data_IF_754009425037
#
_entry.id   IF_754009425037
#
_cell.length_a   1.000
_cell.length_b   1.000
_cell.length_c   1.000
_cell.angle_alpha   90.00
_cell.angle_beta   90.00
_cell.angle_gamma   90.00
#
_symmetry.space_group_name_H-M   'P 1'
#
loop_
_entity.id
_entity.type
_entity.pdbx_description
1 polymer ?
#
# COMPACT_ATOMS: atom_id res chain seq x y z
N UNK A 1 2.79 -3.28 -72.92
CA UNK A 1 2.31 -2.89 -71.50
C UNK A 1 2.69 -4.39 -71.21
N UNK A 2 3.48 -4.26 -69.83
CA UNK A 2 3.86 -5.23 -68.73
C UNK A 2 4.97 -3.97 -67.93
N UNK A 3 4.08 -3.98 -66.87
CA UNK A 3 4.60 -2.89 -65.70
C UNK A 3 5.19 -3.58 -64.72
N UNK A 4 6.36 -4.05 -64.76
CA UNK A 4 7.38 -4.72 -63.76
C UNK A 4 7.44 -3.79 -62.55
N UNK A 5 6.40 -4.16 -61.58
CA UNK A 5 6.51 -3.42 -60.44
C UNK A 5 8.01 -4.45 -59.88
N UNK A 6 9.25 -3.79 -59.38
CA UNK A 6 10.19 -4.12 -58.53
C UNK A 6 10.03 -3.67 -56.94
N UNK A 7 9.17 -5.00 -56.61
CA UNK A 7 9.11 -4.51 -55.12
C UNK A 7 10.64 -4.24 -54.23
N UNK A 8 9.98 -2.89 -53.48
CA UNK A 8 11.09 -2.22 -52.74
C UNK A 8 12.32 -3.49 -51.92
N UNK A 9 13.02 -3.48 -51.98
CA UNK A 9 14.15 -4.19 -50.38
C UNK A 9 13.67 -3.55 -49.63
N UNK A 10 13.82 -4.53 -48.68
CA UNK A 10 13.44 -4.12 -46.95
C UNK A 10 14.45 -3.26 -46.83
N UNK A 11 14.38 -1.72 -46.97
CA UNK A 11 14.99 -0.98 -46.12
C UNK A 11 14.93 -0.99 -44.56
N UNK A 12 15.31 -1.93 -43.96
CA UNK A 12 15.21 -1.84 -42.42
C UNK A 12 16.46 -2.01 -41.83
N UNK A 13 16.49 -1.41 -40.63
CA UNK A 13 17.22 -1.55 -39.57
C UNK A 13 18.40 -2.82 -39.43
N UNK A 14 18.90 -2.95 -39.26
CA UNK A 14 20.10 -4.11 -38.70
C UNK A 14 19.00 -4.85 -37.67
N UNK A 15 18.40 -4.24 -36.85
CA UNK A 15 17.25 -4.85 -35.85
C UNK A 15 16.50 -5.58 -36.38
N UNK A 16 15.47 -4.41 -37.43
CA UNK A 16 14.66 -5.03 -37.96
C UNK A 16 15.01 -6.63 -38.96
N UNK A 17 16.03 -6.26 -39.38
CA UNK A 17 16.80 -8.07 -40.12
C UNK A 17 16.65 -8.88 -39.30
N UNK A 18 17.13 -8.53 -38.24
CA UNK A 18 17.03 -9.63 -37.01
C UNK A 18 16.16 -10.03 -36.52
N UNK A 19 15.01 -9.01 -35.80
CA UNK A 19 14.10 -9.54 -35.77
C UNK A 19 12.85 -10.12 -36.62
N UNK A 20 13.07 -9.77 -37.82
CA UNK A 20 11.79 -10.06 -39.13
C UNK A 20 12.54 -11.78 -39.46
N UNK A 21 13.77 -12.41 -39.54
CA UNK A 21 14.33 -13.11 -40.23
C UNK A 21 14.11 -14.12 -38.99
N UNK A 22 14.15 -14.13 -37.61
CA UNK A 22 13.69 -15.16 -36.41
C UNK A 22 12.55 -14.54 -35.73
N UNK A 23 11.45 -14.63 -36.75
CA UNK A 23 10.31 -14.50 -35.57
C UNK A 23 9.92 -14.94 -34.52
N UNK A 24 10.20 -16.25 -34.73
CA UNK A 24 9.74 -17.52 -33.63
C UNK A 24 10.51 -17.03 -32.29
N UNK A 25 12.14 -16.90 -32.06
CA UNK A 25 12.89 -16.30 -31.41
C UNK A 25 12.07 -15.62 -30.69
N UNK A 26 12.14 -14.09 -31.30
CA UNK A 26 11.14 -13.08 -30.66
C UNK A 26 10.53 -13.08 -29.70
N UNK A 27 9.44 -14.18 -30.64
CA UNK A 27 8.34 -14.08 -30.15
C UNK A 27 8.34 -15.09 -28.64
N UNK A 28 8.96 -16.17 -28.46
CA UNK A 28 9.74 -16.52 -27.02
C UNK A 28 10.43 -15.50 -26.49
N UNK A 29 11.17 -14.93 -26.56
CA UNK A 29 11.99 -13.82 -25.90
C UNK A 29 11.04 -12.94 -25.13
N UNK A 30 10.25 -12.33 -25.62
CA UNK A 30 9.14 -11.40 -25.42
C UNK A 30 8.05 -12.36 -24.43
N UNK A 31 7.74 -13.78 -25.20
CA UNK A 31 6.80 -14.52 -23.81
C UNK A 31 8.11 -14.96 -22.47
N UNK A 32 9.10 -15.12 -22.48
CA UNK A 32 9.67 -15.40 -21.61
C UNK A 32 10.09 -14.05 -20.40
N UNK A 33 10.16 -12.74 -21.22
CA UNK A 33 10.09 -12.01 -20.39
C UNK A 33 8.89 -10.92 -19.92
N UNK A 34 7.59 -11.37 -20.37
CA UNK A 34 6.49 -11.06 -20.35
C UNK A 34 6.18 -12.22 -18.72
N UNK A 35 6.20 -13.64 -18.82
CA UNK A 35 6.28 -14.57 -17.43
C UNK A 35 7.37 -13.96 -16.39
N UNK A 36 8.02 -13.82 -16.66
CA UNK A 36 9.31 -13.28 -15.93
C UNK A 36 8.62 -12.08 -15.17
N UNK A 37 8.16 -10.41 -15.46
CA UNK A 37 7.94 -9.68 -15.54
C UNK A 37 6.48 -9.92 -14.75
N UNK A 38 5.59 -10.92 -14.97
CA UNK A 38 4.38 -11.19 -14.69
C UNK A 38 4.72 -11.74 -13.27
N UNK A 39 5.43 -12.95 -12.90
CA UNK A 39 5.84 -13.24 -11.91
C UNK A 39 6.34 -12.68 -10.51
N UNK A 40 7.16 -11.04 -11.31
CA UNK A 40 7.63 -10.26 -10.26
C UNK A 40 6.54 -9.49 -9.74
N UNK A 41 5.77 -9.02 -11.02
CA UNK A 41 4.23 -8.18 -10.53
C UNK A 41 3.68 -8.51 -9.46
N UNK A 42 3.15 -10.26 -9.13
CA UNK A 42 2.48 -11.08 -8.30
C UNK A 42 2.89 -11.04 -7.04
N UNK A 43 4.73 -10.45 -6.96
CA UNK A 43 5.38 -10.31 -5.91
C UNK A 43 5.59 -8.79 -5.09
N UNK A 44 4.62 -8.05 -5.82
CA UNK A 44 4.31 -6.95 -5.22
C UNK A 44 3.84 -6.30 -3.98
N UNK A 45 4.05 -6.41 -2.81
CA UNK A 45 3.33 -5.64 -1.43
C UNK A 45 2.79 -4.62 -1.85
N UNK A 46 1.30 -4.03 -1.93
CA UNK A 46 0.82 -3.51 -1.81
C UNK A 46 0.77 -2.60 -0.23
N UNK A 47 1.75 -1.62 -0.38
CA UNK A 47 1.80 -0.69 1.17
C UNK A 47 1.18 0.07 1.56
N UNK A 48 0.60 0.29 2.07
CA UNK A 48 -0.68 1.35 2.57
C UNK A 48 0.16 1.92 3.77
N UNK A 49 1.52 2.53 3.95
CA UNK A 49 2.39 3.11 4.75
C UNK A 49 2.58 4.44 4.31
N UNK A 50 1.46 5.28 5.43
CA UNK A 50 1.25 7.12 5.01
C UNK A 50 2.52 7.50 4.84
N UNK A 51 3.60 7.01 5.23
CA UNK A 51 4.80 7.60 4.99
C UNK A 51 5.26 7.13 3.89
N UNK A 52 4.88 6.87 2.88
CA UNK A 52 5.58 6.68 1.46
C UNK A 52 4.43 7.45 0.78
N UNK A 53 3.57 7.94 0.93
CA UNK A 53 2.39 8.75 0.22
C UNK A 53 2.55 10.07 0.68
N UNK A 54 3.34 10.48 2.01
CA UNK A 54 3.79 11.85 2.17
C UNK A 54 5.10 12.58 1.71
N UNK A 55 5.07 13.70 1.17
CA UNK A 55 6.61 14.48 1.02
C UNK A 55 7.40 14.12 1.62
N UNK A 56 8.22 13.27 2.02
CA UNK A 56 9.25 12.97 3.27
C UNK A 56 10.31 14.36 3.46
N UNK A 57 10.37 14.85 2.24
CA UNK A 57 11.45 16.09 2.26
C UNK A 57 10.67 17.58 3.15
N UNK A 58 9.90 17.48 3.42
CA UNK A 58 9.26 18.98 3.94
C UNK A 58 10.22 19.03 5.40
N UNK A 59 10.20 19.98 5.34
CA UNK A 59 11.37 20.61 6.88
C UNK A 59 10.09 19.86 7.95
N UNK A 60 8.87 19.97 8.15
CA UNK A 60 8.00 19.96 9.17
C UNK A 60 7.91 18.19 9.22
N UNK A 61 8.22 17.41 8.01
CA UNK A 61 8.07 15.76 8.37
C UNK A 61 9.31 15.30 8.81
N UNK A 62 10.35 16.07 8.26
CA UNK A 62 11.51 15.42 9.19
C UNK A 62 12.14 15.88 10.48
N UNK A 63 11.36 16.39 10.69
CA UNK A 63 11.18 17.27 12.67
C UNK A 63 10.21 16.20 12.82
N UNK A 64 8.81 16.12 12.52
CA UNK A 64 8.12 15.24 12.92
C UNK A 64 8.56 13.55 12.76
N UNK A 65 9.80 13.36 11.90
CA UNK A 65 10.21 11.94 12.27
C UNK A 65 11.38 11.80 12.63
N UNK A 66 11.96 13.03 13.13
CA UNK A 66 13.17 12.80 14.49
C UNK A 66 12.77 12.48 15.51
N UNK A 67 11.57 13.21 15.84
CA UNK A 67 10.73 13.05 17.07
C UNK A 67 9.17 12.15 17.27
N UNK A 68 9.35 11.00 16.49
CA UNK A 68 7.91 10.19 16.29
C UNK A 68 7.97 9.45 17.61
N UNK A 69 8.83 9.30 18.12
CA UNK A 69 8.99 8.45 19.70
C UNK A 69 8.20 9.33 20.44
N UNK A 70 8.56 10.54 20.77
CA UNK A 70 7.81 11.39 21.88
C UNK A 70 6.57 11.73 21.19
N UNK A 71 5.94 11.60 19.88
CA UNK A 71 4.53 11.24 19.32
C UNK A 71 4.01 9.78 19.65
N UNK A 72 4.48 8.99 20.39
CA UNK A 72 3.94 7.82 19.99
C UNK A 72 2.78 7.22 20.21
N UNK A 73 1.40 8.64 20.30
CA UNK A 73 -0.06 8.32 21.04
C UNK A 73 -0.33 9.13 19.74
N UNK A 74 -0.16 9.80 18.38
CA UNK A 74 -0.65 10.80 17.77
C UNK A 74 -1.24 9.64 16.51
N UNK A 75 -0.84 8.46 16.11
CA UNK A 75 -1.39 8.01 15.03
C UNK A 75 -2.33 7.02 14.66
N UNK A 76 -2.55 6.01 15.87
CA UNK A 76 -3.49 5.00 15.86
C UNK A 76 -4.03 5.08 17.15
N UNK A 77 -5.64 5.67 17.40
CA UNK A 77 -6.22 5.44 18.87
C UNK A 77 -7.59 4.94 18.32
N UNK A 78 -7.77 3.92 19.33
CA UNK A 78 -8.85 3.52 18.70
C UNK A 78 -9.79 4.24 20.53
N UNK A 79 -10.94 4.88 20.24
CA UNK A 79 -12.12 5.87 21.28
C UNK A 79 -13.62 5.37 21.02
N UNK A 80 -13.79 4.91 21.79
CA UNK A 80 -14.84 3.64 22.75
C UNK A 80 -15.69 4.73 23.34
N UNK A 81 -17.36 5.09 23.17
CA UNK A 81 -18.24 5.64 23.57
C UNK A 81 -19.55 4.97 23.96
N UNK A 82 -19.53 5.54 25.35
CA UNK A 82 -20.93 4.86 25.67
C UNK A 82 -21.61 5.37 26.11
N UNK A 83 -22.79 5.38 25.84
CA UNK A 83 -24.50 6.31 26.01
C UNK A 83 -25.26 5.63 26.64
N UNK A 84 -25.69 6.00 27.50
CA UNK A 84 -26.87 5.93 28.87
C UNK A 84 -28.39 5.94 28.27
N UNK A 85 -28.79 4.50 28.06
CA UNK A 85 -30.14 4.11 27.37
C UNK A 85 -31.31 4.62 28.08
N UNK A 86 -30.90 4.61 29.55
CA UNK A 86 -31.95 4.64 30.63
C UNK A 86 -31.39 5.17 31.62
N UNK A 87 -32.21 6.27 31.43
CA UNK A 87 -31.62 7.84 33.02
C UNK A 87 -30.20 7.96 32.62
N UNK A 88 -29.83 8.67 34.05
CA UNK A 88 -28.30 9.38 33.08
C UNK A 88 -26.83 8.33 33.75
N UNK A 89 -26.09 9.32 33.40
CA UNK A 89 -24.72 9.03 33.54
C UNK A 89 -24.05 8.14 34.31
N UNK A 90 -24.48 8.99 35.89
CA UNK A 90 -24.21 8.39 36.96
C UNK A 90 -25.05 7.65 37.95
N UNK A 91 -25.87 6.62 37.53
CA UNK A 91 -26.35 5.81 37.89
C UNK A 91 -25.58 4.50 38.12
N UNK A 92 -25.34 4.21 39.15
CA UNK A 92 -24.78 2.96 39.34
C UNK A 92 -24.50 1.79 38.31
N UNK A 93 -25.87 1.42 37.78
CA UNK A 93 -25.31 0.35 36.65
C UNK A 93 -24.46 0.71 35.60
N UNK A 94 -24.83 2.16 35.22
CA UNK A 94 -24.04 2.71 33.92
C UNK A 94 -22.71 2.64 34.24
N UNK A 95 -22.27 2.79 35.98
CA UNK A 95 -21.14 3.28 36.20
C UNK A 95 -19.97 2.01 35.88
N UNK A 96 -20.93 0.61 36.97
CA UNK A 96 -20.28 -0.62 36.57
C UNK A 96 -20.29 -1.50 35.44
N UNK A 97 -21.08 -0.85 34.33
CA UNK A 97 -20.66 -1.31 32.94
C UNK A 97 -19.55 -0.70 32.62
N UNK A 98 -19.63 0.80 32.56
CA UNK A 98 -18.54 1.75 32.20
C UNK A 98 -17.37 0.43 32.70
N UNK A 99 -17.09 0.53 33.83
CA UNK A 99 -15.97 0.02 34.47
C UNK A 99 -15.58 -1.20 34.11
N UNK A 100 -16.48 -2.39 33.88
CA UNK A 100 -16.43 -3.68 32.90
C UNK A 100 -15.60 -3.56 31.84
N UNK A 101 -16.00 -2.46 30.81
CA UNK A 101 -16.00 -2.03 29.71
C UNK A 101 -14.75 -1.48 29.64
N UNK A 102 -14.17 -0.68 30.45
CA UNK A 102 -12.72 0.03 30.70
C UNK A 102 -11.81 -1.22 31.10
N UNK A 103 -11.79 -2.02 32.02
CA UNK A 103 -11.37 -3.22 32.61
C UNK A 103 -11.26 -4.48 31.16
N UNK A 104 -11.93 -4.62 30.47
CA UNK A 104 -12.26 -5.73 29.33
C UNK A 104 -10.90 -4.65 28.27
N UNK A 105 -11.20 -3.51 28.26
CA UNK A 105 -10.21 -2.98 26.70
C UNK A 105 -8.74 -2.62 27.32
N UNK A 106 -8.71 -2.48 28.84
CA UNK A 106 -7.32 -2.29 29.26
C UNK A 106 -6.80 -3.45 29.12
N UNK A 107 -7.06 -4.91 29.17
CA UNK A 107 -6.32 -5.93 28.94
C UNK A 107 -6.20 -6.68 27.73
N UNK A 108 -6.51 -5.86 26.77
CA UNK A 108 -6.64 -6.42 25.13
C UNK A 108 -4.93 -6.52 24.91
N UNK A 109 -4.77 -7.10 24.27
CA UNK A 109 -3.08 -7.42 23.99
C UNK A 109 -2.81 -6.82 22.74
N UNK A 110 -2.29 -5.81 23.03
CA UNK A 110 -1.26 -5.35 21.47
C UNK A 110 -1.52 -3.75 21.47
N UNK A 111 -2.41 -3.71 22.48
CA UNK A 111 -2.81 -1.73 22.73
C UNK A 111 -1.94 -0.85 23.61
N UNK A 112 -1.59 -0.19 23.31
CA UNK A 112 -0.84 0.75 24.43
C UNK A 112 -2.07 1.56 25.44
N UNK A 113 -1.18 1.61 26.81
CA UNK A 113 -2.22 1.26 27.93
C UNK A 113 -2.01 2.90 28.34
N UNK A 114 -0.91 3.88 28.09
CA UNK A 114 -0.28 5.16 28.26
C UNK A 114 -1.37 6.07 28.14
N UNK A 115 -2.38 5.87 27.31
CA UNK A 115 -3.50 6.72 27.01
C UNK A 115 -4.31 6.58 28.60
N UNK A 116 -5.02 5.28 28.74
CA UNK A 116 -5.92 5.23 29.86
C UNK A 116 -5.59 5.89 31.17
N UNK A 117 -6.56 6.72 31.26
CA UNK A 117 -7.05 7.29 32.86
C UNK A 117 -8.29 6.76 33.21
#
# INVERSE_FOLDING_TARGET
MSIQQKFPVPQGTLLERLIFNHRPAVIILCLLVSIFLFWQATLIRPSTRFEKMIPLKHPFIERMIEHRNDLANLGNTVRISVEAVNGDIFNKDYMETLRQINDEAFYIPGVDRSGMK
#
